data_IF_723775798662
#
_entry.id   IF_723775798662
#
_cell.length_a   1.000
_cell.length_b   1.000
_cell.length_c   1.000
_cell.angle_alpha   90.00
_cell.angle_beta   90.00
_cell.angle_gamma   90.00
#
_symmetry.space_group_name_H-M   'P 1'
#
loop_
_entity.id
_entity.type
_entity.pdbx_description
1 polymer ?
#
# COMPACT_ATOMS: atom_id res chain seq x y z
N UNK A 1 8.84 -28.24 -26.50
CA UNK A 1 9.49 -27.43 -25.21
C UNK A 1 8.55 -26.59 -24.71
N UNK A 2 8.53 -25.16 -25.62
CA UNK A 2 7.83 -23.74 -25.25
C UNK A 2 6.58 -24.96 -25.29
N UNK A 3 5.68 -25.28 -25.59
CA UNK A 3 3.85 -25.86 -25.14
C UNK A 3 4.34 -26.30 -23.67
N UNK A 4 4.95 -27.40 -23.16
CA UNK A 4 5.07 -27.71 -22.05
C UNK A 4 5.26 -26.97 -21.24
N UNK A 5 6.00 -25.98 -21.34
CA UNK A 5 6.80 -24.30 -20.34
C UNK A 5 5.58 -23.71 -20.71
N UNK A 6 4.69 -22.81 -21.61
CA UNK A 6 4.16 -22.83 -21.53
C UNK A 6 2.23 -22.98 -20.56
N UNK A 7 2.32 -24.04 -20.62
CA UNK A 7 1.23 -24.59 -20.03
C UNK A 7 1.20 -24.84 -18.10
N UNK A 8 2.51 -24.92 -17.98
CA UNK A 8 3.10 -25.33 -16.97
C UNK A 8 3.28 -23.73 -16.28
N UNK A 9 3.53 -22.59 -16.98
CA UNK A 9 3.49 -21.38 -16.36
C UNK A 9 1.83 -20.91 -15.80
N UNK A 10 1.08 -21.17 -17.53
CA UNK A 10 -0.18 -20.91 -16.74
C UNK A 10 -1.02 -21.84 -15.36
N UNK A 11 -0.67 -22.96 -15.67
CA UNK A 11 -1.07 -23.51 -13.72
C UNK A 11 -0.39 -23.03 -12.93
N UNK A 12 0.96 -22.59 -13.21
CA UNK A 12 1.63 -22.06 -12.31
C UNK A 12 0.96 -20.83 -11.60
N UNK A 13 0.47 -19.85 -12.88
CA UNK A 13 0.11 -18.38 -12.66
C UNK A 13 -1.26 -18.76 -11.89
N UNK A 14 -2.04 -19.66 -12.14
CA UNK A 14 -3.72 -20.22 -10.95
C UNK A 14 -3.40 -20.73 -10.29
N UNK A 15 -2.47 -21.51 -9.76
CA UNK A 15 -2.01 -21.59 -8.31
C UNK A 15 -2.30 -20.52 -7.50
N UNK A 16 -1.31 -19.56 -8.46
CA UNK A 16 -0.67 -18.39 -7.50
C UNK A 16 -1.30 -17.55 -7.43
N UNK A 17 -2.67 -17.46 -8.17
CA UNK A 17 -3.61 -16.79 -8.22
C UNK A 17 -4.53 -16.88 -7.05
N UNK A 18 -4.83 -18.16 -7.16
CA UNK A 18 -5.78 -19.23 -5.95
C UNK A 18 -5.13 -18.66 -5.02
N UNK A 19 -3.75 -18.65 -4.73
CA UNK A 19 -3.30 -18.20 -3.19
C UNK A 19 -3.57 -17.07 -2.54
N UNK A 20 -3.43 -16.32 -3.63
CA UNK A 20 -3.48 -14.70 -3.33
C UNK A 20 -4.94 -14.57 -3.18
N UNK A 21 -6.02 -14.63 -3.52
CA UNK A 21 -6.92 -13.66 -4.30
C UNK A 21 -7.83 -15.02 -4.17
N UNK A 22 -7.71 -16.14 -4.10
CA UNK A 22 -8.72 -17.54 -3.67
C UNK A 22 -9.26 -18.05 -5.11
N UNK A 23 -10.52 -18.72 -4.83
CA UNK A 23 -11.27 -19.76 -5.87
C UNK A 23 -11.58 -18.57 -7.27
N UNK A 24 -12.20 -17.38 -6.64
CA UNK A 24 -13.09 -17.00 -8.24
C UNK A 24 -12.27 -16.66 -9.57
N UNK A 25 -11.09 -16.18 -8.97
CA UNK A 25 -10.30 -15.81 -10.06
C UNK A 25 -10.02 -16.50 -11.02
N UNK A 26 -9.15 -17.94 -10.48
CA UNK A 26 -8.77 -18.93 -11.60
C UNK A 26 -9.73 -19.67 -12.08
N UNK A 27 -11.31 -19.65 -11.10
CA UNK A 27 -12.21 -20.26 -11.90
C UNK A 27 -13.03 -19.41 -12.98
N UNK A 28 -12.56 -18.42 -13.14
CA UNK A 28 -13.53 -17.58 -14.24
C UNK A 28 -12.82 -17.48 -14.98
N UNK A 29 -11.08 -17.52 -15.18
CA UNK A 29 -9.79 -18.02 -15.93
C UNK A 29 -10.04 -19.40 -16.68
N UNK A 30 -10.24 -20.23 -16.06
CA UNK A 30 -10.53 -21.50 -16.85
C UNK A 30 -11.81 -21.60 -17.08
N UNK A 31 -12.89 -21.12 -17.00
CA UNK A 31 -13.89 -21.31 -18.14
C UNK A 31 -13.95 -20.13 -18.98
N UNK A 32 -13.19 -19.25 -19.19
CA UNK A 32 -12.92 -18.32 -20.42
C UNK A 32 -11.72 -19.19 -21.01
N UNK A 33 -10.90 -19.99 -20.62
CA UNK A 33 -9.84 -20.38 -21.78
C UNK A 33 -10.70 -21.56 -21.83
N UNK A 34 -11.61 -22.86 -21.49
CA UNK A 34 -12.95 -23.35 -21.96
C UNK A 34 -13.25 -23.03 -22.37
N UNK A 35 -14.10 -21.88 -22.59
CA UNK A 35 -14.47 -21.34 -23.82
C UNK A 35 -14.13 -20.66 -25.33
N UNK A 36 -12.68 -20.21 -24.76
CA UNK A 36 -11.99 -20.25 -26.08
C UNK A 36 -11.43 -21.29 -27.13
N UNK A 37 -11.80 -22.98 -26.67
CA UNK A 37 -11.62 -24.18 -27.16
C UNK A 37 -12.99 -24.40 -27.44
N UNK A 38 -13.46 -24.15 -26.55
CA UNK A 38 -15.02 -24.87 -26.96
C UNK A 38 -16.15 -24.30 -27.89
N UNK A 39 -15.66 -22.69 -28.37
CA UNK A 39 -16.94 -22.12 -29.05
C UNK A 39 -17.11 -22.49 -30.00
N UNK A 40 -16.54 -23.51 -30.89
CA UNK A 40 -17.25 -24.44 -31.78
C UNK A 40 -18.13 -25.04 -31.98
N UNK A 41 -18.09 -25.55 -30.53
CA UNK A 41 -19.79 -26.15 -30.35
C UNK A 41 -20.78 -25.11 -29.98
N UNK A 42 -20.88 -23.88 -29.73
CA UNK A 42 -21.65 -22.95 -28.82
C UNK A 42 -22.64 -22.17 -30.43
N UNK A 43 -23.95 -22.36 -30.04
CA UNK A 43 -24.67 -21.63 -31.24
C UNK A 43 -25.07 -20.92 -30.88
N UNK A 44 -25.57 -19.93 -32.17
CA UNK A 44 -25.79 -18.21 -31.52
C UNK A 44 -24.61 -17.00 -32.41
N UNK A 45 -24.88 -16.05 -31.95
CA UNK A 45 -23.95 -15.06 -31.71
C UNK A 45 -22.40 -14.92 -31.14
N UNK A 46 -22.49 -16.24 -30.13
CA UNK A 46 -21.42 -15.92 -29.00
C UNK A 46 -20.80 -17.25 -29.26
N UNK A 47 -20.49 -18.19 -30.31
CA UNK A 47 -20.21 -18.56 -31.34
C UNK A 47 -19.37 -18.99 -32.10
N UNK A 48 -17.99 -19.03 -31.85
CA UNK A 48 -16.78 -19.07 -32.83
C UNK A 48 -15.98 -19.94 -32.90
N UNK A 49 -14.98 -20.40 -34.29
CA UNK A 49 -14.46 -21.13 -35.03
C UNK A 49 -13.64 -22.33 -33.71
N UNK A 50 -13.53 -21.64 -32.42
CA UNK A 50 -12.59 -22.39 -31.58
C UNK A 50 -11.05 -22.37 -32.14
N UNK A 51 -10.70 -22.02 -30.30
CA UNK A 51 -9.18 -21.99 -31.40
C UNK A 51 -8.08 -23.23 -30.17
N UNK A 52 -7.13 -23.68 -30.66
CA UNK A 52 -5.87 -24.97 -30.70
C UNK A 52 -5.41 -24.39 -29.40
N UNK A 53 -5.49 -25.75 -28.84
CA UNK A 53 -4.81 -25.51 -27.35
C UNK A 53 -3.08 -24.72 -27.86
N UNK A 54 -2.41 -25.32 -28.80
CA UNK A 54 -1.16 -24.39 -29.32
C UNK A 54 -0.97 -22.97 -29.31
N UNK A 55 -2.03 -22.75 -30.25
CA UNK A 55 -2.49 -21.04 -30.37
C UNK A 55 -3.18 -20.58 -29.01
N UNK A 56 -3.66 -20.75 -28.05
CA UNK A 56 -4.25 -20.75 -26.90
C UNK A 56 -2.93 -20.16 -26.28
N UNK A 57 -2.04 -21.46 -26.00
CA UNK A 57 -0.99 -21.70 -25.43
C UNK A 57 0.31 -20.01 -25.77
N UNK A 58 0.33 -20.25 -26.77
CA UNK A 58 1.31 -19.21 -27.65
C UNK A 58 0.35 -17.73 -27.29
N UNK A 59 -0.88 -17.87 -27.33
CA UNK A 59 -1.43 -16.39 -26.95
C UNK A 59 -0.72 -15.61 -25.58
N UNK A 60 -1.10 -16.65 -24.85
CA UNK A 60 -0.70 -16.70 -23.47
C UNK A 60 0.42 -16.30 -23.17
N UNK A 61 1.40 -17.37 -23.68
CA UNK A 61 2.62 -17.29 -23.02
C UNK A 61 3.78 -16.49 -24.03
N UNK A 62 3.37 -16.02 -24.72
CA UNK A 62 4.70 -15.37 -26.15
C UNK A 62 3.93 -14.04 -26.56
N UNK A 63 2.92 -13.74 -26.15
CA UNK A 63 2.05 -12.42 -26.68
C UNK A 63 1.99 -11.28 -25.76
N UNK A 64 2.43 -10.02 -25.89
CA UNK A 64 2.01 -8.95 -25.47
C UNK A 64 0.69 -8.64 -25.07
N UNK A 65 -0.47 -9.35 -25.16
CA UNK A 65 -1.56 -9.64 -24.94
C UNK A 65 -1.59 -10.91 -23.79
N UNK A 66 -0.82 -11.39 -23.40
CA UNK A 66 -0.60 -13.05 -22.67
C UNK A 66 -0.44 -12.16 -21.19
N UNK A 67 0.59 -13.22 -20.53
CA UNK A 67 0.49 -12.65 -18.91
C UNK A 67 0.99 -12.12 -18.55
N UNK A 68 2.34 -11.71 -19.46
CA UNK A 68 4.16 -10.97 -18.96
C UNK A 68 3.52 -9.95 -20.53
N UNK A 69 2.76 -9.64 -20.50
CA UNK A 69 2.22 -8.84 -21.18
C UNK A 69 1.85 -7.34 -20.79
N UNK A 70 0.84 -6.44 -21.54
CA UNK A 70 0.32 -5.64 -20.89
C UNK A 70 -0.17 -5.00 -19.96
N UNK A 71 -1.13 -6.27 -19.18
CA UNK A 71 -1.30 -6.32 -17.62
C UNK A 71 -0.47 -6.60 -16.74
N UNK A 72 0.77 -6.96 -16.92
CA UNK A 72 2.06 -6.86 -16.21
C UNK A 72 2.44 -5.99 -15.87
N UNK A 73 2.86 -5.63 -17.27
CA UNK A 73 3.36 -3.60 -17.74
C UNK A 73 2.78 -2.83 -16.63
N UNK A 74 1.16 -2.37 -16.93
CA UNK A 74 0.79 -2.08 -15.95
C UNK A 74 0.72 -2.09 -14.78
N UNK A 75 0.78 -3.05 -14.14
CA UNK A 75 0.82 -3.46 -12.31
C UNK A 75 2.54 -3.01 -11.94
N UNK A 76 3.40 -3.07 -13.01
CA UNK A 76 4.63 -3.05 -12.26
C UNK A 76 5.02 -1.13 -12.60
N UNK A 77 4.39 -0.68 -13.45
CA UNK A 77 4.35 0.87 -13.77
C UNK A 77 3.73 2.08 -13.03
N UNK A 78 2.61 1.17 -12.85
CA UNK A 78 1.75 2.21 -12.06
C UNK A 78 1.44 1.80 -10.95
N UNK A 79 0.99 0.54 -10.69
CA UNK A 79 0.33 0.47 -9.77
C UNK A 79 0.60 -0.29 -8.10
N UNK A 80 2.11 -0.56 -8.15
CA UNK A 80 3.47 -0.90 -7.60
C UNK A 80 3.78 0.44 -7.15
N UNK A 81 4.22 1.87 -8.33
CA UNK A 81 4.78 2.58 -7.44
C UNK A 81 3.79 3.24 -6.50
N UNK A 82 1.86 3.27 -7.11
CA UNK A 82 1.03 4.15 -5.71
C UNK A 82 0.82 3.19 -4.88
N UNK A 83 1.24 1.81 -5.05
CA UNK A 83 0.69 1.29 -3.27
C UNK A 83 2.31 1.68 -2.71
N UNK A 84 3.74 1.04 -2.76
CA UNK A 84 5.19 1.90 -2.30
C UNK A 84 4.97 3.12 -2.13
N UNK A 85 4.58 4.19 -2.90
CA UNK A 85 4.36 5.19 -2.03
C UNK A 85 3.10 5.45 -0.97
N UNK A 86 2.14 4.78 -1.82
CA UNK A 86 0.80 4.84 -0.54
C UNK A 86 1.39 4.12 1.30
N UNK A 87 2.16 3.41 0.99
CA UNK A 87 2.50 2.34 1.87
C UNK A 87 3.93 3.38 3.06
N UNK A 88 4.47 4.10 1.81
CA UNK A 88 6.13 4.68 2.28
C UNK A 88 5.03 6.01 3.46
N UNK A 89 3.67 6.37 2.53
CA UNK A 89 3.36 8.12 3.49
C UNK A 89 2.57 7.39 4.30
N UNK A 90 1.91 5.91 4.61
CA UNK A 90 1.40 5.45 6.21
C UNK A 90 2.31 5.33 6.84
N UNK A 91 3.84 5.31 6.72
CA UNK A 91 4.53 4.66 7.40
C UNK A 91 5.69 6.10 7.99
N UNK A 92 5.42 7.02 6.96
CA UNK A 92 6.11 8.64 7.32
C UNK A 92 5.67 9.47 8.17
N UNK A 93 5.03 9.70 9.01
CA UNK A 93 4.17 10.43 9.24
C UNK A 93 3.85 10.11 11.41
N UNK A 94 3.19 11.33 11.82
CA UNK A 94 2.90 11.31 13.62
C UNK A 94 1.81 10.40 13.76
N UNK A 95 0.82 9.80 12.00
CA UNK A 95 -0.37 8.87 12.69
C UNK A 95 -0.02 8.42 12.93
N UNK A 96 1.05 7.39 12.39
CA UNK A 96 1.91 5.86 12.69
C UNK A 96 1.93 6.22 14.09
N UNK A 97 2.81 6.86 15.09
CA UNK A 97 2.91 6.79 15.94
C UNK A 97 1.63 6.55 16.99
N UNK A 98 0.92 7.79 16.65
CA UNK A 98 -0.78 7.72 17.09
C UNK A 98 -1.87 6.18 16.69
N UNK A 99 -1.27 5.71 15.53
CA UNK A 99 -1.82 3.65 15.37
C UNK A 99 -1.27 3.27 16.59
N UNK A 100 0.05 3.30 16.64
CA UNK A 100 0.31 2.56 17.73
C UNK A 100 0.56 2.33 19.35
N UNK A 101 0.24 3.91 19.50
CA UNK A 101 -0.29 4.33 20.44
C UNK A 101 -1.51 3.83 20.82
N UNK A 102 -2.74 3.96 20.40
CA UNK A 102 -3.94 3.27 20.10
C UNK A 102 -4.18 1.93 20.52
N UNK A 103 -2.79 1.29 19.57
CA UNK A 103 -2.71 -0.29 19.49
C UNK A 103 -2.36 -0.53 21.29
N UNK A 104 -1.63 -0.11 21.40
CA UNK A 104 -1.10 -0.42 22.87
C UNK A 104 -1.45 -0.09 23.87
N UNK A 105 -2.49 1.09 23.71
CA UNK A 105 -2.96 1.93 25.44
C UNK A 105 -4.79 1.79 24.51
N UNK A 106 -5.27 1.01 24.51
CA UNK A 106 -6.57 1.07 23.85
C UNK A 106 -7.86 1.80 24.92
N UNK A 107 -7.64 1.56 25.98
CA UNK A 107 -8.07 2.83 26.96
C UNK A 107 -7.95 4.29 27.09
N UNK A 108 -7.08 4.62 26.43
CA UNK A 108 -7.06 6.29 26.74
C UNK A 108 -7.09 6.75 25.66
N UNK A 109 -7.24 7.83 26.29
CA UNK A 109 -8.18 9.25 25.57
C UNK A 109 -6.30 9.72 24.30
N UNK A 110 -6.33 9.49 23.41
CA UNK A 110 -5.46 10.11 22.32
C UNK A 110 -5.89 11.54 21.77
N UNK A 111 -5.01 12.89 21.99
CA UNK A 111 -5.10 14.16 21.70
C UNK A 111 -4.13 14.04 20.34
N UNK A 112 -4.30 14.00 19.26
CA UNK A 112 -3.58 14.41 18.09
C UNK A 112 -2.98 16.35 17.62
N UNK A 113 -2.11 16.22 17.94
CA UNK A 113 -2.38 18.16 17.14
C UNK A 113 -0.84 17.91 15.50
N UNK A 114 -1.05 18.52 14.75
CA UNK A 114 -0.04 18.05 13.59
C UNK A 114 -0.37 19.71 13.09
N UNK A 115 0.88 20.47 13.77
CA UNK A 115 1.17 21.67 12.56
C UNK A 115 1.78 22.42 11.33
N UNK A 116 0.71 22.28 10.97
CA UNK A 116 0.25 22.09 9.44
C UNK A 116 1.16 23.50 9.03
N UNK A 117 0.50 24.66 9.62
CA UNK A 117 0.25 26.02 9.15
C UNK A 117 2.33 26.80 9.43
N UNK A 118 3.17 25.79 9.79
CA UNK A 118 4.22 26.42 10.03
C UNK A 118 5.50 25.39 10.02
N UNK A 119 4.91 24.27 9.11
CA UNK A 119 5.75 23.15 8.69
C UNK A 119 6.84 23.97 7.18
N UNK A 120 7.68 23.35 6.58
CA UNK A 120 8.48 22.32 7.40
C UNK A 120 9.66 22.74 8.39
N UNK A 121 9.60 22.61 9.81
CA UNK A 121 10.17 22.65 10.68
C UNK A 121 11.86 22.35 10.52
N UNK A 122 11.97 21.65 9.11
CA UNK A 122 13.87 21.13 9.18
C UNK A 122 14.47 22.42 7.98
N UNK A 123 13.30 22.79 7.74
CA UNK A 123 13.71 24.17 7.01
C UNK A 123 14.16 25.98 7.84
N UNK A 124 13.73 25.40 9.42
CA UNK A 124 14.21 26.67 9.59
C UNK A 124 15.52 26.42 10.72
N UNK A 125 15.65 28.04 11.49
CA UNK A 125 16.95 27.85 12.63
C UNK A 125 16.68 26.91 13.82
N UNK A 126 17.09 26.48 14.15
CA UNK A 126 17.10 25.54 15.04
C UNK A 126 16.58 26.34 16.29
N UNK A 127 16.65 27.52 16.80
CA UNK A 127 15.82 28.28 17.54
C UNK A 127 14.55 28.68 17.51
N UNK A 128 14.02 28.81 16.34
CA UNK A 128 12.68 29.22 15.95
C UNK A 128 12.31 27.60 15.26
N UNK A 129 12.75 26.80 15.22
CA UNK A 129 11.94 25.16 15.40
C UNK A 129 11.56 24.85 16.65
N UNK A 130 12.45 25.33 17.99
CA UNK A 130 12.27 24.62 19.28
C UNK A 130 11.24 25.84 19.34
N UNK A 131 11.27 26.50 19.15
CA UNK A 131 10.06 27.66 20.22
C UNK A 131 8.44 27.24 19.81
N UNK A 132 8.48 27.13 18.33
CA UNK A 132 7.34 26.04 18.00
C UNK A 132 6.69 25.33 18.07
N UNK A 133 7.75 24.09 18.45
CA UNK A 133 7.68 22.58 19.10
C UNK A 133 6.83 23.09 20.70
N UNK A 134 7.59 24.01 21.21
CA UNK A 134 7.12 24.38 22.45
C UNK A 134 5.67 24.75 22.37
N UNK A 135 5.30 25.58 21.74
CA UNK A 135 4.10 26.41 21.69
C UNK A 135 3.37 25.56 21.41
N UNK A 136 3.68 23.95 20.48
CA UNK A 136 2.33 23.43 20.28
C UNK A 136 2.41 22.39 21.29
N UNK A 137 3.63 22.30 22.34
CA UNK A 137 3.57 21.26 23.13
C UNK A 137 2.14 22.10 24.53
N UNK A 138 2.77 23.20 24.58
CA UNK A 138 2.01 24.06 25.82
C UNK A 138 0.16 23.86 25.06
N UNK A 139 -0.24 23.91 23.92
CA UNK A 139 -1.41 23.82 23.57
C UNK A 139 -2.02 22.23 23.69
N UNK A 140 -1.35 21.23 23.93
CA UNK A 140 -1.44 20.01 24.20
C UNK A 140 -1.84 19.63 25.52
N UNK A 141 -0.79 20.80 26.68
CA UNK A 141 -1.03 20.81 27.76
C UNK A 141 -2.40 21.27 28.94
N UNK A 142 -2.67 22.31 27.61
CA UNK A 142 -3.40 23.29 27.87
C UNK A 142 -5.22 22.48 27.71
N UNK A 143 -4.95 21.49 26.66
CA UNK A 143 -6.32 20.66 27.06
C UNK A 143 -5.76 19.87 28.30
N UNK A 144 -5.39 19.42 28.91
CA UNK A 144 -5.17 18.87 30.24
C UNK A 144 -4.29 17.27 29.78
N UNK A 145 -3.59 17.01 29.15
CA UNK A 145 -3.01 15.81 29.03
C UNK A 145 -2.01 15.24 29.76
N UNK A 146 -1.73 14.10 30.35
CA UNK A 146 -1.07 13.56 31.18
C UNK A 146 0.16 12.96 31.13
N UNK A 147 0.53 12.93 29.48
CA UNK A 147 1.60 12.41 28.88
C UNK A 147 1.70 13.37 27.92
N UNK A 148 2.87 13.45 27.22
CA UNK A 148 3.58 13.72 25.60
C UNK A 148 4.23 13.20 24.82
N UNK A 149 3.85 13.22 23.30
CA UNK A 149 4.68 12.16 23.00
C UNK A 149 5.03 12.86 21.75
N UNK A 150 6.43 13.40 21.54
CA UNK A 150 6.78 13.71 20.18
C UNK A 150 6.99 13.08 18.74
N UNK A 151 6.03 13.49 17.93
CA UNK A 151 5.83 11.97 16.99
C UNK A 151 6.74 11.89 15.79
N UNK A 152 6.90 13.67 15.45
CA UNK A 152 8.18 13.99 14.29
C UNK A 152 9.34 14.20 15.01
N UNK A 153 10.49 13.53 14.21
CA UNK A 153 12.16 13.11 14.18
C UNK A 153 12.66 14.40 14.40
N UNK A 154 12.10 14.79 13.30
CA UNK A 154 12.60 16.83 13.33
C UNK A 154 11.87 17.51 14.38
N UNK A 155 10.69 17.31 15.05
CA UNK A 155 10.66 18.26 16.13
C UNK A 155 10.88 17.64 17.38
N UNK A 156 11.07 16.43 17.61
CA UNK A 156 12.19 15.74 18.95
C UNK A 156 13.16 16.52 18.79
N UNK A 157 13.84 16.44 17.45
CA UNK A 157 15.38 16.66 17.10
C UNK A 157 15.68 18.40 17.78
N UNK A 158 14.40 19.26 17.49
CA UNK A 158 14.64 20.82 17.95
C UNK A 158 13.91 20.82 19.06
N UNK A 159 12.93 20.27 19.64
CA UNK A 159 12.87 20.69 20.85
C UNK A 159 12.67 19.83 22.00
N UNK A 160 13.16 18.90 21.94
CA UNK A 160 12.86 17.43 23.39
C UNK A 160 13.58 17.77 24.44
N UNK A 161 14.60 18.27 24.58
CA UNK A 161 15.53 18.47 26.15
C UNK A 161 14.86 19.58 26.60
N UNK A 162 14.34 21.04 25.48
CA UNK A 162 14.28 22.41 26.03
C UNK A 162 12.40 22.18 26.58
N UNK A 163 11.67 20.88 26.55
CA UNK A 163 10.51 20.23 26.73
C UNK A 163 10.86 19.42 27.65
N UNK A 164 11.77 18.79 28.13
CA UNK A 164 11.85 17.78 28.92
C UNK A 164 12.21 18.88 30.23
N UNK A 165 12.75 19.65 30.01
CA UNK A 165 13.47 20.59 31.23
C UNK A 165 12.21 21.89 31.72
N UNK A 166 11.57 22.04 30.83
CA UNK A 166 10.25 22.69 30.96
C UNK A 166 9.16 22.61 31.18
N UNK A 167 8.79 21.41 30.81
CA UNK A 167 7.65 20.73 31.77
C UNK A 167 7.45 19.71 32.44
N UNK A 168 6.28 19.59 33.26
CA UNK A 168 6.47 18.24 34.33
C UNK A 168 5.63 17.38 34.35
N UNK A 169 5.28 17.22 32.67
CA UNK A 169 4.19 15.71 32.49
C UNK A 169 5.65 15.29 31.45
N UNK A 170 5.47 13.92 32.01
CA UNK A 170 6.60 13.14 30.64
C UNK A 170 6.45 13.33 29.56
N UNK A 171 7.01 13.80 28.95
CA UNK A 171 7.13 14.00 27.32
C UNK A 171 8.60 12.75 26.44
#
# INVERSE_FOLDING_TARGET
MDMILGGLCVIMVLDATRRSIGWPLPFVTVIFVLYSYLGNLIPGSFGHRGYDIHRILNQMFMTTEGIFGIPLGVVVTIVFLFILFGAFLDKGGGLCVVREMIKALPGERVVYFADRARQPYGALPHQVAEGLVLESLQFLLDQGVKAIVIACNTASAAGYEAARKRFSVPV
#
